data_IF_710480491785
#
_entry.id   IF_710480491785
#
_cell.length_a   1.000
_cell.length_b   1.000
_cell.length_c   1.000
_cell.angle_alpha   90.00
_cell.angle_beta   90.00
_cell.angle_gamma   90.00
#
_symmetry.space_group_name_H-M   'P 1'
#
loop_
_entity.id
_entity.type
_entity.pdbx_description
1 polymer ?
#
# COMPACT_ATOMS: atom_id res chain seq x y z
N UNK A 1 -16.82 -6.01 8.72
CA UNK A 1 -17.97 -5.55 7.62
C UNK A 1 -18.28 -6.20 6.50
N UNK A 2 -19.73 -6.40 6.05
CA UNK A 2 -19.87 -6.72 4.92
C UNK A 2 -19.35 -6.12 3.79
N UNK A 3 -19.16 -6.81 2.77
CA UNK A 3 -18.55 -6.52 0.82
C UNK A 3 -19.57 -5.28 0.62
N UNK A 4 -20.83 -4.97 0.75
CA UNK A 4 -21.67 -4.30 0.58
C UNK A 4 -21.36 -2.89 1.32
N UNK A 5 -21.54 -3.43 2.72
CA UNK A 5 -21.61 -2.08 3.29
C UNK A 5 -19.71 -1.38 3.36
N UNK A 6 -19.06 -2.31 3.10
CA UNK A 6 -17.19 -2.25 2.44
C UNK A 6 -17.32 -0.72 1.59
N UNK A 7 -18.60 -0.86 0.49
CA UNK A 7 -18.11 -0.77 -0.90
C UNK A 7 -19.18 0.47 -0.75
N UNK A 8 -20.63 0.75 0.13
CA UNK A 8 -21.61 1.46 -0.24
C UNK A 8 -21.31 2.67 0.77
N UNK A 9 -20.51 2.21 1.60
CA UNK A 9 -20.52 2.94 2.98
C UNK A 9 -18.88 3.66 3.11
N UNK A 10 -17.71 2.69 3.36
CA UNK A 10 -16.66 3.17 3.45
C UNK A 10 -15.83 3.30 2.98
N UNK A 11 -15.40 2.72 1.48
CA UNK A 11 -15.19 3.15 0.21
C UNK A 11 -15.63 4.09 -0.62
N UNK A 12 -17.16 4.62 -0.51
CA UNK A 12 -17.60 5.61 -1.23
C UNK A 12 -17.12 6.71 -1.37
N UNK A 13 -16.25 7.53 0.35
CA UNK A 13 -15.53 8.89 -0.14
C UNK A 13 -14.45 8.60 -1.20
N UNK A 14 -13.93 7.20 -0.98
CA UNK A 14 -12.38 7.28 -1.72
C UNK A 14 -12.51 6.94 -3.15
N UNK A 15 -14.07 6.27 -3.54
CA UNK A 15 -13.81 6.00 -5.15
C UNK A 15 -14.13 7.53 -5.75
N UNK A 16 -15.28 8.19 -5.26
CA UNK A 16 -15.54 9.67 -5.64
C UNK A 16 -14.45 10.63 -5.67
N UNK A 17 -13.58 10.82 -4.94
CA UNK A 17 -12.49 11.14 -4.78
C UNK A 17 -11.42 11.03 -5.80
N UNK A 18 -10.57 9.71 -6.20
CA UNK A 18 -9.84 8.91 -6.81
C UNK A 18 -10.84 9.67 -8.26
N UNK A 19 -11.68 9.21 -8.70
CA UNK A 19 -12.21 9.76 -10.12
C UNK A 19 -12.23 10.83 -10.08
N UNK A 20 -13.15 11.90 -9.23
CA UNK A 20 -13.13 12.93 -9.34
C UNK A 20 -12.03 14.04 -9.28
N UNK A 21 -11.23 13.92 -8.44
CA UNK A 21 -9.88 14.62 -8.64
C UNK A 21 -8.48 13.87 -8.76
N UNK A 22 -8.58 12.76 -8.75
CA UNK A 22 -7.31 11.95 -9.22
C UNK A 22 -6.09 12.45 -8.29
N UNK A 23 -6.03 12.04 -6.89
CA UNK A 23 -4.98 12.02 -6.17
C UNK A 23 -3.86 11.58 -6.60
N UNK A 24 -2.65 12.22 -6.43
CA UNK A 24 -1.33 11.33 -6.86
C UNK A 24 -1.11 10.87 -5.94
N UNK A 25 -1.31 10.35 -4.28
CA UNK A 25 -1.27 9.58 -3.59
C UNK A 25 -1.96 9.47 -2.60
N UNK A 26 -2.04 8.41 -1.96
CA UNK A 26 -3.17 7.60 -1.42
C UNK A 26 -2.17 7.30 -0.01
N UNK A 27 -2.66 7.15 1.46
CA UNK A 27 -2.02 6.37 2.40
C UNK A 27 -2.83 5.44 3.22
N UNK A 28 -2.33 4.07 3.37
CA UNK A 28 -3.06 3.16 4.22
C UNK A 28 -2.87 3.63 5.54
N UNK A 29 -3.99 3.49 6.58
CA UNK A 29 -4.05 3.34 7.99
C UNK A 29 -3.50 1.97 8.70
N UNK A 30 -3.38 2.41 9.89
CA UNK A 30 -2.78 1.44 10.80
C UNK A 30 -4.64 -0.07 11.31
N UNK A 31 -5.05 0.53 11.18
CA UNK A 31 -6.73 0.15 11.52
C UNK A 31 -6.83 -1.27 10.40
N UNK A 32 -7.35 -2.54 11.21
CA UNK A 32 -7.49 -3.96 10.18
C UNK A 32 -9.10 -3.68 9.77
N UNK A 33 -9.03 -4.12 8.35
CA UNK A 33 -10.24 -4.36 7.86
C UNK A 33 -10.53 -6.01 7.89
N UNK A 34 -11.73 -6.54 8.31
CA UNK A 34 -11.60 -8.06 8.56
C UNK A 34 -10.50 -8.63 8.95
N UNK A 35 -9.87 -8.00 9.76
CA UNK A 35 -8.93 -9.07 10.63
C UNK A 35 -6.91 -8.94 9.71
N UNK A 36 -7.33 -8.03 8.43
CA UNK A 36 -6.13 -8.14 8.06
C UNK A 36 -5.86 -5.93 8.17
N UNK A 37 -4.60 -6.09 8.44
CA UNK A 37 -3.80 -5.13 8.17
C UNK A 37 -4.22 -4.21 6.61
N UNK A 38 -4.56 -2.90 6.66
CA UNK A 38 -4.59 -2.17 5.53
C UNK A 38 -4.07 -1.84 4.55
N UNK A 39 -2.52 -1.81 5.36
CA UNK A 39 -1.46 -1.94 4.50
C UNK A 39 -1.26 -3.20 4.14
N UNK A 40 -1.58 -4.77 4.25
CA UNK A 40 -1.63 -5.59 3.62
C UNK A 40 -2.27 -6.19 2.40
N UNK A 41 -3.54 -5.55 2.67
CA UNK A 41 -4.52 -5.72 2.20
C UNK A 41 -4.44 -5.65 0.09
N UNK A 42 -4.32 -6.74 -0.07
CA UNK A 42 -4.13 -6.68 -1.55
C UNK A 42 -5.32 -6.11 -2.67
N UNK A 43 -6.13 -6.78 -1.80
CA UNK A 43 -7.68 -6.74 -2.59
C UNK A 43 -7.91 -5.51 -2.41
N UNK A 44 -8.11 -4.44 -1.16
CA UNK A 44 -8.33 -3.36 -1.38
C UNK A 44 -7.81 -2.48 -1.90
N UNK A 45 -5.89 -2.58 -2.43
CA UNK A 45 -5.41 -1.48 -2.96
C UNK A 45 -4.85 -2.16 -4.21
N UNK A 46 -4.96 -2.95 -4.57
CA UNK A 46 -4.88 -3.64 -5.90
C UNK A 46 -5.70 -3.77 -7.10
N UNK A 47 -7.33 -4.40 -6.37
CA UNK A 47 -8.17 -4.84 -7.24
C UNK A 47 -9.18 -3.73 -7.21
N UNK A 48 -9.61 -3.33 -5.80
CA UNK A 48 -10.51 -1.68 -5.62
C UNK A 48 -9.70 -0.82 -5.95
N UNK A 49 -8.92 0.04 -5.10
CA UNK A 49 -8.50 0.59 -5.58
C UNK A 49 -7.74 1.29 -6.80
N UNK A 50 -7.10 0.18 -7.56
CA UNK A 50 -6.55 0.68 -8.84
C UNK A 50 -6.80 0.08 -9.84
N UNK A 51 -8.04 -1.23 -9.91
CA UNK A 51 -8.78 -1.90 -11.18
C UNK A 51 -9.94 -1.09 -11.44
N UNK A 52 -10.87 -1.27 -9.52
CA UNK A 52 -12.00 -0.62 -10.04
C UNK A 52 -12.28 1.02 -9.86
N UNK A 53 -11.51 1.57 -9.14
CA UNK A 53 -11.51 3.12 -9.36
C UNK A 53 -10.71 3.67 -10.07
N UNK A 54 -9.84 3.08 -10.56
CA UNK A 54 -8.71 3.53 -11.73
C UNK A 54 -7.78 4.61 -11.19
N UNK A 55 -7.19 3.92 -9.83
CA UNK A 55 -6.04 5.12 -8.75
C UNK A 55 -4.77 4.76 -9.98
N UNK A 56 -3.81 5.76 -10.24
CA UNK A 56 -2.62 5.60 -10.86
C UNK A 56 -1.50 6.09 -10.44
N UNK A 57 -2.17 6.45 -9.10
CA UNK A 57 -0.81 7.53 -7.75
C UNK A 57 -0.14 6.02 -7.27
N UNK A 58 0.66 6.91 -6.33
CA UNK A 58 1.59 6.13 -5.43
C UNK A 58 0.48 5.99 -4.13
N UNK A 59 1.01 4.57 -3.61
CA UNK A 59 0.25 4.33 -2.33
C UNK A 59 1.44 4.33 -1.17
N UNK A 60 1.15 4.43 -0.25
CA UNK A 60 2.37 5.17 0.93
C UNK A 60 1.93 4.59 2.40
N UNK A 61 2.54 3.79 3.48
CA UNK A 61 2.14 3.25 4.32
C UNK A 61 1.54 4.85 5.24
N UNK A 62 1.06 4.44 6.17
CA UNK A 62 1.02 5.59 7.70
C UNK A 62 2.38 5.06 8.13
N UNK A 63 2.98 6.06 9.12
CA UNK A 63 3.91 6.25 9.56
C UNK A 63 4.46 4.82 10.75
N UNK A 64 5.81 4.30 10.30
CA UNK A 64 6.19 2.89 11.34
C UNK A 64 5.07 1.91 11.52
N UNK A 65 3.82 1.80 10.14
CA UNK A 65 3.17 0.15 10.02
C UNK A 65 3.97 -0.58 10.44
N UNK A 66 5.33 -1.20 10.07
CA UNK A 66 5.94 -2.33 9.87
C UNK A 66 6.54 -2.30 11.99
N UNK A 67 6.24 -1.72 12.68
CA UNK A 67 6.75 -1.29 13.80
C UNK A 67 6.19 -2.18 15.01
N UNK A 68 6.09 -2.85 15.58
CA UNK A 68 5.43 -3.26 16.72
C UNK A 68 4.96 -2.36 17.89
N UNK A 69 5.05 -1.20 17.48
CA UNK A 69 5.22 -0.17 18.69
C UNK A 69 3.23 0.52 18.57
N UNK A 70 3.10 0.57 17.06
CA UNK A 70 2.13 0.90 17.04
C UNK A 70 0.77 -0.14 15.96
N UNK A 71 0.94 -1.09 15.05
CA UNK A 71 0.16 -1.95 14.96
C UNK A 71 -0.12 -3.42 15.31
N UNK A 72 0.76 -3.75 16.39
CA UNK A 72 1.04 -5.14 17.30
C UNK A 72 0.03 -5.42 17.49
N UNK A 73 -0.95 -6.33 18.26
CA UNK A 73 -1.14 -6.97 19.21
C UNK A 73 -1.04 -8.28 19.36
N UNK A 74 -1.36 -9.03 20.23
CA UNK A 74 -0.95 -10.75 20.27
C UNK A 74 -1.71 -11.38 19.27
N UNK A 75 -2.80 -10.99 19.15
CA UNK A 75 -3.79 -11.74 17.63
C UNK A 75 -3.56 -11.44 16.57
N UNK A 76 -2.91 -9.72 16.49
CA UNK A 76 -2.33 -9.39 14.96
C UNK A 76 -1.35 -8.74 15.36
N UNK A 77 -0.44 -9.43 14.76
CA UNK A 77 0.97 -9.17 14.19
C UNK A 77 1.10 -7.69 13.40
N UNK A 78 2.20 -6.54 14.13
CA UNK A 78 2.77 -6.03 12.91
C UNK A 78 2.53 -6.58 11.62
N UNK A 79 2.41 -5.60 10.54
CA UNK A 79 2.63 -5.96 9.42
C UNK A 79 4.09 -5.94 8.90
N UNK A 80 4.19 -7.04 7.73
CA UNK A 80 5.60 -7.58 7.43
C UNK A 80 6.16 -6.83 6.18
N UNK A 81 6.88 -5.71 6.02
CA UNK A 81 7.18 -4.94 4.78
C UNK A 81 7.23 -5.93 3.50
N UNK A 82 7.64 -7.00 3.64
CA UNK A 82 7.54 -7.60 2.17
C UNK A 82 5.40 -8.16 1.80
N UNK A 83 5.03 -7.81 2.43
CA UNK A 83 3.49 -8.30 2.10
C UNK A 83 2.86 -6.94 2.14
N UNK A 84 3.41 -5.95 2.73
CA UNK A 84 2.90 -4.60 2.43
C UNK A 84 3.52 -4.16 0.59
N UNK A 85 4.41 -4.40 0.43
CA UNK A 85 4.83 -4.32 -0.84
C UNK A 85 4.05 -5.02 -1.69
N UNK A 86 4.14 -6.01 -1.45
CA UNK A 86 2.72 -7.15 -2.41
C UNK A 86 1.65 -6.77 -2.25
N UNK A 87 1.12 -6.25 -1.25
CA UNK A 87 -0.19 -5.53 -1.44
C UNK A 87 -0.38 -4.16 -2.10
N UNK A 88 0.85 -3.45 -2.40
CA UNK A 88 0.57 -2.67 -3.31
C UNK A 88 1.19 -1.24 -3.10
N UNK A 89 1.35 -1.52 -1.76
CA UNK A 89 2.12 -0.11 -1.17
C UNK A 89 3.59 0.51 -2.08
N UNK A 90 4.07 1.34 -2.81
CA UNK A 90 4.78 1.84 -3.26
C UNK A 90 5.87 2.48 -2.29
N UNK A 91 5.36 3.18 -1.12
CA UNK A 91 6.41 3.88 -0.31
C UNK A 91 6.17 3.62 1.29
N UNK A 92 7.29 3.12 2.09
CA UNK A 92 7.25 3.16 3.53
C UNK A 92 7.62 4.24 3.57
N UNK A 93 6.92 4.45 5.23
CA UNK A 93 6.60 6.57 5.86
C UNK A 93 7.49 5.70 7.37
N UNK A 94 8.36 6.44 7.83
CA UNK A 94 9.59 7.22 7.53
C UNK A 94 10.56 6.44 6.70
N UNK A 95 10.25 4.89 6.59
CA UNK A 95 11.43 4.01 6.31
C UNK A 95 12.09 3.90 7.02
N UNK A 96 13.08 2.52 7.36
CA UNK A 96 13.96 1.64 8.29
C UNK A 96 14.97 0.66 7.45
N UNK A 97 15.98 0.27 8.33
CA UNK A 97 16.35 -0.51 8.26
C UNK A 97 16.11 -1.73 8.17
N UNK A 98 15.15 -1.90 9.13
CA UNK A 98 14.77 -3.57 9.45
C UNK A 98 13.67 -3.61 8.12
N UNK A 99 12.86 -2.45 7.47
CA UNK A 99 12.03 -3.02 6.72
C UNK A 99 12.53 -3.27 5.29
N UNK A 100 14.32 -2.69 5.13
CA UNK A 100 15.01 -3.16 4.10
C UNK A 100 15.75 -4.72 4.30
N UNK A 101 15.95 -5.30 5.56
CA UNK A 101 16.35 -6.32 5.72
C UNK A 101 15.04 -7.70 5.49
N UNK A 102 14.04 -7.07 6.00
CA UNK A 102 12.84 -7.94 5.54
C UNK A 102 12.49 -8.01 4.03
N UNK A 103 12.73 -6.78 3.60
CA UNK A 103 12.28 -6.88 1.69
C UNK A 103 13.33 -8.10 1.07
N UNK A 104 14.62 -7.40 1.52
CA UNK A 104 15.87 -8.33 1.28
C UNK A 104 16.11 -9.57 1.54
N UNK A 105 15.87 -10.00 2.68
CA UNK A 105 15.34 -11.20 3.17
C UNK A 105 14.10 -12.32 2.39
N UNK A 106 13.27 -11.74 2.29
CA UNK A 106 11.75 -11.94 1.85
C UNK A 106 12.10 -12.53 -0.03
N UNK A 107 13.28 -11.62 -0.61
CA UNK A 107 13.34 -11.63 -1.58
C UNK A 107 14.65 -12.97 -2.30
N UNK A 108 15.18 -13.13 -1.24
CA UNK A 108 16.16 -14.07 -1.42
C UNK A 108 15.71 -15.37 -1.34
N UNK A 109 14.30 -15.57 -0.58
CA UNK A 109 13.85 -16.81 0.32
C UNK A 109 12.63 -16.72 -0.36
N UNK A 110 12.27 -16.11 -1.72
CA UNK A 110 10.83 -16.04 -2.63
C UNK A 110 9.98 -15.63 -2.37
N UNK A 111 9.87 -15.23 -1.27
CA UNK A 111 8.66 -14.08 -0.45
C UNK A 111 8.17 -13.29 -1.60
N UNK A 112 8.93 -12.56 -2.34
CA UNK A 112 8.28 -11.73 -2.94
C UNK A 112 9.74 -11.46 -4.43
N UNK A 113 9.18 -11.50 -5.04
CA UNK A 113 10.00 -11.43 -6.68
C UNK A 113 10.59 -9.67 -7.39
N UNK A 114 11.44 -9.81 -7.97
CA UNK A 114 11.90 -8.53 -8.68
C UNK A 114 11.40 -8.22 -9.29
N UNK A 115 10.33 -8.62 -9.85
CA UNK A 115 9.19 -7.81 -11.32
C UNK A 115 8.49 -7.08 -10.16
N UNK A 116 8.23 -7.99 -8.98
CA UNK A 116 7.18 -7.00 -7.82
C UNK A 116 7.32 -5.51 -6.90
N UNK A 117 8.98 -5.60 -7.54
CA UNK A 117 9.82 -5.01 -6.12
C UNK A 117 9.76 -3.81 -7.58
N UNK A 118 10.53 -3.56 -8.86
CA UNK A 118 10.19 -2.96 -9.70
C UNK A 118 8.72 -2.56 -10.15
N UNK A 119 7.87 -3.48 -10.42
CA UNK A 119 6.64 -2.71 -10.30
C UNK A 119 6.17 -1.32 -9.18
N UNK A 120 7.05 -1.67 -8.30
CA UNK A 120 6.71 -0.61 -6.66
C UNK A 120 7.66 0.85 -7.11
N UNK A 121 8.71 0.20 -7.60
CA UNK A 121 9.45 1.74 -8.16
C UNK A 121 9.23 2.26 -8.71
N UNK A 122 9.04 1.41 -9.85
CA UNK A 122 8.76 2.36 -11.31
C UNK A 122 7.61 3.04 -11.10
N UNK A 123 6.49 2.89 -10.44
CA UNK A 123 5.49 4.21 -9.94
C UNK A 123 6.05 5.32 -8.96
N UNK A 124 6.27 4.74 -8.17
CA UNK A 124 7.28 5.78 -7.66
C UNK A 124 8.10 7.01 -8.36
N UNK A 125 9.15 6.24 -9.67
CA UNK A 125 9.62 6.54 -10.45
C UNK A 125 8.88 7.52 -11.84
N UNK A 126 8.07 6.95 -11.94
CA UNK A 126 7.06 7.89 -12.82
C UNK A 126 6.30 8.97 -11.96
N UNK A 127 5.60 8.78 -10.45
CA UNK A 127 5.45 10.12 -10.45
C UNK A 127 6.36 11.18 -10.20
N UNK A 128 7.81 10.63 -9.87
CA UNK A 128 8.74 11.55 -9.80
C UNK A 128 9.07 12.55 -11.17
N UNK A 129 9.02 11.84 -11.59
CA UNK A 129 9.31 12.49 -13.60
C UNK A 129 7.98 13.52 -13.96
N UNK A 130 6.82 12.99 -13.42
CA UNK A 130 5.85 13.33 -13.67
C UNK A 130 5.68 15.08 -12.93
N UNK A 131 5.97 14.79 -11.62
CA UNK A 131 5.89 16.17 -10.71
C UNK A 131 7.49 16.88 -11.10
N UNK A 132 8.35 16.61 -11.87
CA UNK A 132 9.40 17.20 -12.66
C UNK A 132 9.35 18.08 -13.41
N UNK A 133 7.94 17.66 -14.03
CA UNK A 133 7.58 18.26 -15.38
C UNK A 133 8.01 17.77 -16.51
N UNK A 134 8.51 16.30 -16.61
CA UNK A 134 9.35 15.67 -18.01
C UNK A 134 8.47 15.27 -18.30
N UNK A 135 7.94 15.14 -19.86
CA UNK A 135 7.01 14.22 -20.21
C UNK A 135 7.92 12.71 -20.58
N UNK A 136 6.85 12.05 -19.73
CA UNK A 136 7.19 10.44 -20.12
C UNK A 136 6.40 10.05 -21.28
#
# INVERSE_FOLDING_TARGET
>A
VSERALREIYLKGFEICVRLAQPKALMTSYNLLNGKHTSEHRELLEDVLRCEFEFDGIVMTDWVTSSDILSADAKYPAPEAYKVALAGNNLFMPGSQQEIDNLTAALKNGHITREELIKNATRICRMAVELAGASV
#
